data_IF_822361249088
#
_entry.id   IF_822361249088
#
_cell.length_a   1.000
_cell.length_b   1.000
_cell.length_c   1.000
_cell.angle_alpha   90.00
_cell.angle_beta   90.00
_cell.angle_gamma   90.00
#
_symmetry.space_group_name_H-M   'P 1'
#
loop_
_entity.id
_entity.type
_entity.pdbx_description
1 polymer ?
#
# COMPACT_ATOMS: atom_id res chain seq x y z
N UNK A 1 -8.66 6.09 -18.39
CA UNK A 1 -7.79 6.64 -19.41
C UNK A 1 -6.82 6.72 -18.53
N UNK A 2 -5.38 6.81 -18.58
CA UNK A 2 -4.41 7.60 -17.93
C UNK A 2 -4.00 8.93 -18.04
N UNK A 3 -4.10 9.35 -16.70
CA UNK A 3 -3.99 10.94 -16.55
C UNK A 3 -2.22 11.24 -16.14
N UNK A 4 -1.53 11.34 -17.16
CA UNK A 4 -0.47 11.58 -17.24
C UNK A 4 -0.04 12.91 -16.40
N UNK A 5 -0.60 13.73 -15.83
CA UNK A 5 -0.42 15.23 -15.06
C UNK A 5 -1.14 14.31 -13.45
N UNK A 6 -1.87 13.77 -13.23
CA UNK A 6 -1.81 13.15 -12.18
C UNK A 6 -0.79 12.16 -11.58
N UNK A 7 -0.12 11.29 -12.73
CA UNK A 7 0.77 10.41 -11.95
C UNK A 7 2.16 10.96 -12.04
N UNK A 8 2.35 12.32 -12.87
CA UNK A 8 3.81 13.06 -12.59
C UNK A 8 3.26 13.64 -11.29
N UNK A 9 2.40 14.34 -10.60
CA UNK A 9 2.25 14.98 -9.56
C UNK A 9 2.24 14.20 -8.50
N UNK A 10 1.27 12.52 -8.11
CA UNK A 10 1.78 12.35 -7.27
C UNK A 10 3.28 11.76 -7.22
N UNK A 11 3.65 11.27 -8.27
CA UNK A 11 5.26 10.55 -8.28
C UNK A 11 6.10 11.92 -7.27
N UNK A 12 6.28 13.16 -7.75
CA UNK A 12 6.72 14.35 -7.44
C UNK A 12 6.62 14.85 -5.96
N UNK A 13 5.03 14.44 -5.39
CA UNK A 13 5.08 15.07 -4.44
C UNK A 13 5.44 13.78 -3.22
N UNK A 14 5.10 12.39 -3.70
CA UNK A 14 5.78 11.23 -3.14
C UNK A 14 7.23 11.60 -2.90
N UNK A 15 8.17 12.18 -4.13
CA UNK A 15 9.84 12.26 -3.77
C UNK A 15 9.43 13.30 -2.63
N UNK A 16 8.99 14.71 -2.77
CA UNK A 16 8.98 15.59 -1.61
C UNK A 16 9.03 14.59 -0.57
N UNK A 17 8.05 14.17 -0.40
CA UNK A 17 7.08 13.39 1.28
C UNK A 17 8.90 12.62 1.28
N UNK A 18 9.58 11.97 0.43
CA UNK A 18 10.66 10.99 1.09
C UNK A 18 11.95 12.07 1.42
N UNK A 19 11.95 12.96 0.57
CA UNK A 19 13.29 13.94 0.87
C UNK A 19 13.09 14.80 2.45
N UNK A 20 12.12 14.81 2.75
CA UNK A 20 11.36 15.18 3.68
C UNK A 20 11.40 14.41 4.91
N UNK A 21 11.80 13.12 5.22
CA UNK A 21 12.23 11.95 5.87
C UNK A 21 10.38 11.86 6.29
N UNK A 22 9.57 11.83 5.87
CA UNK A 22 8.16 11.55 6.27
C UNK A 22 8.04 10.05 6.19
N UNK A 23 8.26 9.77 5.19
CA UNK A 23 8.36 8.14 4.11
C UNK A 23 9.21 7.07 4.86
N UNK A 24 8.78 6.26 5.65
CA UNK A 24 9.27 5.18 6.19
C UNK A 24 9.50 4.36 4.98
N UNK A 25 8.47 3.79 4.20
CA UNK A 25 8.32 2.95 3.10
C UNK A 25 7.69 3.03 2.23
N UNK A 26 7.68 2.79 0.60
CA UNK A 26 6.76 3.06 -0.15
C UNK A 26 7.16 1.91 -1.26
N UNK A 27 5.83 1.63 -1.56
CA UNK A 27 5.61 0.94 -3.12
C UNK A 27 4.85 1.43 -4.34
N UNK A 28 5.06 1.08 -5.24
CA UNK A 28 3.83 1.35 -6.42
C UNK A 28 2.70 0.37 -6.05
N UNK A 29 1.53 0.93 -6.98
CA UNK A 29 0.43 -0.18 -7.31
C UNK A 29 0.71 -0.46 -8.54
N UNK A 30 0.81 -2.01 -8.82
CA UNK A 30 1.34 -2.27 -10.40
C UNK A 30 0.23 -3.67 -10.24
N UNK A 31 1.08 -5.02 -10.52
CA UNK A 31 1.10 -5.76 -11.21
C UNK A 31 0.25 -6.45 -9.25
N UNK A 32 -1.06 -7.16 -9.82
CA UNK A 32 -1.89 -7.95 -8.36
C UNK A 32 -2.36 -6.40 -7.74
N UNK A 33 -2.77 -5.19 -8.11
CA UNK A 33 -2.89 -4.46 -7.06
C UNK A 33 -2.51 -3.83 -6.11
N UNK A 34 -3.38 -3.18 -5.19
CA UNK A 34 -3.22 -2.77 -3.95
C UNK A 34 -2.80 -3.77 -2.83
N UNK A 35 -3.36 -5.09 -2.79
CA UNK A 35 -3.51 -5.70 -2.06
C UNK A 35 -1.95 -6.73 -2.41
N UNK A 36 -1.50 -6.63 -3.27
CA UNK A 36 -0.09 -7.32 -3.93
C UNK A 36 0.98 -6.08 -3.22
N UNK A 37 0.92 -5.36 -3.73
CA UNK A 37 1.79 -4.19 -3.16
C UNK A 37 2.21 -4.24 -1.64
N UNK A 38 0.81 -4.33 -0.66
CA UNK A 38 0.97 -4.46 1.08
C UNK A 38 1.49 -5.65 1.27
N UNK A 39 1.22 -6.60 0.82
CA UNK A 39 1.86 -7.91 0.92
C UNK A 39 3.15 -8.34 0.86
N UNK A 40 3.88 -7.50 -0.49
CA UNK A 40 5.36 -7.59 -0.52
C UNK A 40 6.09 -6.40 0.32
N UNK A 41 5.07 -5.71 0.93
CA UNK A 41 5.46 -4.23 2.00
C UNK A 41 5.44 -5.05 3.17
N UNK A 42 4.46 -5.93 3.83
CA UNK A 42 4.13 -6.67 4.85
C UNK A 42 5.73 -7.97 5.18
N UNK A 43 5.66 -8.69 3.90
CA UNK A 43 6.67 -9.46 4.05
C UNK A 43 8.61 -9.25 4.13
N UNK A 44 8.70 -7.99 3.15
CA UNK A 44 9.66 -7.25 3.67
C UNK A 44 10.32 -6.84 4.75
N UNK A 45 9.14 -6.05 5.53
CA UNK A 45 9.24 -5.20 6.93
C UNK A 45 9.49 -6.11 7.98
N UNK A 46 8.70 -7.26 7.45
CA UNK A 46 8.16 -8.45 8.57
C UNK A 46 7.15 -7.80 9.55
N UNK A 47 6.30 -7.47 9.39
CA UNK A 47 5.31 -6.21 9.85
C UNK A 47 3.90 -6.56 9.32
N UNK A 48 2.65 -6.88 10.23
CA UNK A 48 1.77 -7.04 9.82
C UNK A 48 0.77 -5.53 9.41
N UNK A 49 -0.23 -5.81 8.60
CA UNK A 49 -1.28 -4.67 8.15
C UNK A 49 -2.73 -4.53 8.81
N UNK A 50 -3.46 -4.03 9.48
CA UNK A 50 -4.78 -4.31 9.51
C UNK A 50 -5.46 -3.07 8.82
N UNK A 51 -5.89 -3.58 7.88
CA UNK A 51 -6.76 -2.73 6.79
C UNK A 51 -8.04 -2.34 7.37
N UNK A 52 -8.12 -0.82 6.91
CA UNK A 52 -9.26 -0.45 7.09
C UNK A 52 -9.80 0.02 5.52
N UNK A 53 -11.12 -0.43 5.09
CA UNK A 53 -11.68 -0.67 4.03
C UNK A 53 -12.29 0.93 4.15
N UNK A 54 -12.40 1.77 2.76
CA UNK A 54 -12.77 2.98 2.59
C UNK A 54 -14.18 3.10 2.49
N UNK A 55 -14.86 4.14 3.21
CA UNK A 55 -16.56 4.16 3.78
C UNK A 55 -17.25 4.25 2.63
N UNK A 56 -16.78 4.65 0.83
CA UNK A 56 -17.59 4.63 0.00
C UNK A 56 -17.04 3.44 -1.27
N UNK A 57 -16.75 2.32 -0.69
CA UNK A 57 -16.07 1.22 -1.54
C UNK A 57 -17.29 0.60 -2.15
N UNK A 58 -17.50 0.82 -3.60
CA UNK A 58 -18.43 0.21 -4.47
C UNK A 58 -18.15 -1.56 -4.62
N UNK A 59 -16.97 -1.43 -5.11
CA UNK A 59 -16.31 -3.21 -5.74
C UNK A 59 -14.98 -3.02 -4.63
N UNK A 60 -15.03 -4.57 -3.78
CA UNK A 60 -13.81 -4.73 -3.12
C UNK A 60 -12.60 -5.17 -4.13
N UNK A 61 -13.49 -6.31 -4.83
CA UNK A 61 -12.03 -7.08 -5.51
C UNK A 61 -11.50 -5.56 -6.76
N UNK A 62 -12.14 -4.63 -7.35
CA UNK A 62 -12.00 -3.34 -8.13
C UNK A 62 -10.81 -2.69 -7.27
N UNK A 63 -10.88 -2.68 -5.88
CA UNK A 63 -10.22 -1.95 -5.17
C UNK A 63 -9.08 -2.27 -5.24
N UNK A 64 -8.80 -3.83 -4.31
CA UNK A 64 -7.83 -4.00 -3.96
C UNK A 64 -6.89 -4.68 -5.08
N UNK A 65 -7.47 -5.29 -6.40
CA UNK A 65 -7.23 -5.98 -7.11
C UNK A 65 -6.73 -5.02 -8.77
N UNK A 66 -7.22 -3.87 -8.74
CA UNK A 66 -7.06 -2.50 -10.13
C UNK A 66 -5.66 -2.31 -10.17
N UNK A 67 -5.23 -2.66 -11.37
CA UNK A 67 -3.58 -2.10 -11.91
C UNK A 67 -3.89 -1.07 -12.28
N UNK A 68 -4.45 -0.08 -11.20
CA UNK A 68 -4.22 1.51 -11.86
C UNK A 68 -2.64 2.40 -11.92
N UNK A 69 -2.19 3.07 -12.68
CA UNK A 69 -1.29 3.51 -12.44
C UNK A 69 -1.79 4.94 -12.01
N UNK A 70 -0.05 5.06 -11.49
CA UNK A 70 0.21 6.99 -10.41
C UNK A 70 -0.23 6.21 -9.16
N UNK A 71 -0.97 5.26 -8.67
CA UNK A 71 -1.10 4.70 -7.39
C UNK A 71 0.05 4.75 -6.63
N UNK A 72 0.30 4.63 -5.23
CA UNK A 72 1.59 4.51 -4.40
C UNK A 72 1.44 4.37 -2.81
N UNK A 73 1.23 3.32 -2.19
CA UNK A 73 1.08 3.10 -0.77
C UNK A 73 2.74 3.50 -0.33
N UNK A 74 2.54 4.17 0.98
CA UNK A 74 3.10 5.27 1.87
C UNK A 74 2.79 4.71 3.21
N UNK A 75 4.28 4.32 4.03
CA UNK A 75 4.53 4.18 5.15
C UNK A 75 4.82 5.68 5.68
N UNK A 76 4.39 6.23 6.69
CA UNK A 76 4.45 7.08 7.57
C UNK A 76 4.12 6.76 9.24
N UNK A 77 4.67 7.57 9.93
CA UNK A 77 4.59 7.96 11.31
C UNK A 77 3.43 8.83 11.53
N UNK A 78 2.36 8.01 12.70
CA UNK A 78 1.09 8.71 12.90
C UNK A 78 1.27 10.05 13.18
N UNK A 79 2.18 10.32 14.40
CA UNK A 79 2.85 11.90 14.38
C UNK A 79 2.83 12.68 13.43
N UNK A 80 3.31 12.00 12.32
CA UNK A 80 3.37 13.28 11.04
C UNK A 80 2.29 13.34 9.66
N UNK A 81 1.23 12.52 10.46
CA UNK A 81 0.02 12.38 9.49
C UNK A 81 -0.47 13.97 8.71
N UNK A 82 -0.43 14.62 10.20
CA UNK A 82 -1.47 16.17 9.86
C UNK A 82 -0.61 16.83 8.77
N UNK A 83 1.14 16.28 8.74
CA UNK A 83 1.74 17.60 8.21
C UNK A 83 1.90 17.06 6.77
N UNK A 84 1.68 15.70 6.91
CA UNK A 84 1.85 14.98 5.22
C UNK A 84 0.23 15.13 4.92
N UNK A 85 -0.95 15.00 5.27
CA UNK A 85 -1.93 15.56 4.41
C UNK A 85 -1.65 16.91 4.23
N UNK A 86 -1.33 17.81 4.40
CA UNK A 86 -1.72 19.17 4.02
C UNK A 86 -0.57 19.27 3.03
N UNK A 87 0.54 18.66 2.90
CA UNK A 87 1.36 18.63 1.64
C UNK A 87 0.83 17.95 0.45
N UNK A 88 -0.39 16.90 0.92
CA UNK A 88 -1.05 15.95 -0.55
C UNK A 88 -1.85 17.16 -0.84
N UNK A 89 -2.75 17.96 0.03
CA UNK A 89 -3.86 18.60 -0.15
C UNK A 89 -3.44 19.96 -1.09
N UNK A 90 -2.09 20.03 -0.56
CA UNK A 90 -1.39 21.54 -0.93
C UNK A 90 -1.51 21.02 -2.62
N UNK A 91 -1.25 19.46 -3.30
CA UNK A 91 -0.69 19.72 -4.33
C UNK A 91 -1.29 18.92 -4.74
N UNK A 92 -3.06 19.10 -4.38
CA UNK A 92 -4.04 18.36 -4.92
C UNK A 92 -3.81 16.92 -5.28
N UNK A 93 -3.20 16.06 -4.70
CA UNK A 93 -2.97 14.73 -4.65
C UNK A 93 -3.76 13.89 -3.87
N UNK A 94 -5.06 13.21 -4.32
CA UNK A 94 -5.99 12.20 -3.37
C UNK A 94 -5.43 11.19 -2.82
N UNK A 95 -5.83 11.29 -1.63
CA UNK A 95 -5.38 9.84 -1.05
C UNK A 95 -6.50 9.50 0.50
N UNK A 96 -6.06 8.25 0.83
CA UNK A 96 -6.59 7.69 1.69
C UNK A 96 -6.28 7.06 2.60
N UNK A 97 -6.40 6.75 4.08
CA UNK A 97 -5.74 5.95 5.19
C UNK A 97 -6.30 4.63 4.90
N UNK A 98 -5.67 3.86 4.59
CA UNK A 98 -5.99 2.36 4.57
C UNK A 98 -5.75 1.27 5.22
N UNK A 99 -5.25 1.96 6.68
CA UNK A 99 -4.75 0.99 7.77
C UNK A 99 -3.85 1.36 8.78
N UNK A 100 -3.02 0.42 9.34
CA UNK A 100 -2.17 0.50 10.23
C UNK A 100 -1.26 -0.60 10.69
N UNK A 101 -0.26 -0.28 10.44
CA UNK A 101 0.64 -1.43 10.72
C UNK A 101 0.94 -2.11 12.10
N UNK A 102 0.73 -3.71 12.56
CA UNK A 102 0.78 -4.23 13.07
C UNK A 102 1.86 -5.52 13.37
N UNK A 103 2.07 -6.15 14.62
CA UNK A 103 3.02 -7.18 14.39
C UNK A 103 3.31 -7.80 13.64
N UNK A 104 2.83 -8.68 13.17
CA UNK A 104 2.95 -10.35 12.13
C UNK A 104 1.59 -11.23 11.80
N UNK A 105 0.22 -10.02 11.40
CA UNK A 105 -1.03 -10.63 10.46
C UNK A 105 -1.00 -9.27 9.83
N UNK A 106 -1.63 -9.76 8.07
CA UNK A 106 -2.69 -9.24 7.48
C UNK A 106 -3.69 -9.32 7.45
N UNK A 107 -4.51 -8.13 7.95
CA UNK A 107 -6.18 -8.87 8.69
C UNK A 107 -7.17 -7.63 7.72
N UNK A 108 -7.68 -8.27 6.95
CA UNK A 108 -8.52 -7.83 5.94
C UNK A 108 -10.02 -7.82 6.47
N UNK A 109 -10.90 -6.58 6.98
CA UNK A 109 -12.03 -6.63 7.59
C UNK A 109 -12.38 -7.67 8.75
N UNK A 110 -11.21 -7.86 9.47
CA UNK A 110 -11.58 -8.38 10.33
C UNK A 110 -12.25 -9.99 10.30
N UNK A 111 -12.66 -10.36 9.04
CA UNK A 111 -12.50 -11.65 8.66
C UNK A 111 -11.50 -12.34 8.07
N UNK A 112 -10.54 -11.64 7.36
CA UNK A 112 -9.64 -12.36 6.30
C UNK A 112 -8.45 -12.60 7.27
N UNK A 113 -7.58 -12.97 8.03
CA UNK A 113 -6.11 -13.13 8.83
C UNK A 113 -5.07 -14.36 7.54
N UNK A 114 -4.04 -13.44 7.72
CA UNK A 114 -3.18 -14.02 6.56
C UNK A 114 -1.97 -14.08 7.65
N UNK A 115 -1.40 -14.86 7.98
CA UNK A 115 0.14 -14.38 8.58
C UNK A 115 1.23 -14.28 7.83
N UNK A 116 2.12 -13.57 8.21
CA UNK A 116 3.30 -13.24 7.62
C UNK A 116 4.25 -14.04 7.12
N UNK A 117 4.35 -15.29 7.94
CA UNK A 117 5.01 -16.69 7.59
C UNK A 117 4.32 -17.41 6.34
N UNK A 118 2.56 -17.18 6.19
CA UNK A 118 1.68 -17.67 5.32
C UNK A 118 2.04 -16.65 3.84
N UNK A 119 2.04 -15.79 4.04
CA UNK A 119 2.69 -14.55 2.81
C UNK A 119 3.80 -15.07 2.12
N UNK A 120 4.88 -15.14 3.07
CA UNK A 120 6.27 -15.32 2.61
C UNK A 120 6.36 -17.01 2.24
N UNK A 121 5.78 -17.80 2.53
CA UNK A 121 5.47 -19.76 2.07
C UNK A 121 4.62 -19.51 0.45
N UNK A 122 3.81 -18.40 0.32
CA UNK A 122 3.20 -18.66 -0.94
C UNK A 122 3.80 -17.61 -1.69
N UNK A 123 4.66 -16.75 -1.91
CA UNK A 123 6.12 -15.83 -2.36
C UNK A 123 6.94 -16.68 -2.77
N UNK A 124 7.43 -17.33 -1.91
CA UNK A 124 8.68 -18.03 -2.02
C UNK A 124 9.01 -20.12 -2.63
N UNK A 125 7.42 -20.49 -2.22
CA UNK A 125 7.33 -21.96 -2.30
C UNK A 125 7.23 -22.62 -2.99
N UNK A 126 6.35 -21.57 -4.19
CA UNK A 126 5.78 -22.41 -5.28
C UNK A 126 6.66 -22.35 -6.57
N UNK A 127 7.68 -21.66 -6.71
CA UNK A 127 8.85 -21.68 -7.62
C UNK A 127 9.55 -23.07 -7.32
N UNK A 128 9.82 -22.92 -6.15
CA UNK A 128 10.86 -24.87 -5.60
C UNK A 128 9.81 -25.43 -5.95
N UNK A 129 8.65 -25.92 -6.04
CA UNK A 129 7.59 -26.91 -5.89
C UNK A 129 7.50 -27.29 -7.25
N UNK A 130 7.66 -26.07 -8.23
CA UNK A 130 7.12 -26.28 -9.49
C UNK A 130 8.53 -26.95 -10.47
N UNK A 131 9.79 -26.65 -9.50
CA UNK A 131 11.12 -26.86 -10.51
C UNK A 131 11.83 -28.02 -10.31
N UNK A 132 10.77 -29.38 -9.21
CA UNK A 132 10.83 -30.34 -8.61
C UNK A 132 10.95 -31.50 -9.73
#
# INVERSE_FOLDING_TARGET
EVNLFNEKNNGLTLLNLIEKNFVKSAHDVSLGGIITAMSKMCIKGNKGIQIKKPKFLINEIEYFFAEDQGRYLIEINPKDLKEVSKILDKNSVHYDEIGKIIDKEMIIDQKTKLTIDELKSYNTNWLKSYMV
#
